data_IF_446307633280
#
_entry.id   IF_446307633280
#
_cell.length_a   1.000
_cell.length_b   1.000
_cell.length_c   1.000
_cell.angle_alpha   90.00
_cell.angle_beta   90.00
_cell.angle_gamma   90.00
#
_symmetry.space_group_name_H-M   'P 1'
#
loop_
_entity.id
_entity.type
_entity.pdbx_description
1 polymer ?
#
# COMPACT_ATOMS: atom_id res chain seq x y z
N UNK A 1 14.20 3.43 5.62
CA UNK A 1 14.12 2.08 5.26
C UNK A 1 12.66 1.32 5.23
N UNK A 2 11.89 0.58 5.21
CA UNK A 2 11.03 -0.31 4.94
C UNK A 2 10.83 -1.22 6.27
N UNK A 3 10.01 -1.03 7.01
CA UNK A 3 10.04 -2.13 8.46
C UNK A 3 11.17 -1.45 9.26
N UNK A 4 11.65 -0.01 9.08
CA UNK A 4 12.75 0.49 10.15
C UNK A 4 12.43 0.75 11.25
N UNK A 5 12.87 1.35 12.47
CA UNK A 5 12.40 1.90 13.68
C UNK A 5 11.66 3.07 13.75
N UNK A 6 11.77 3.96 12.93
CA UNK A 6 11.03 5.18 12.03
C UNK A 6 10.23 4.92 11.39
N UNK A 7 10.25 4.01 10.56
CA UNK A 7 9.03 3.13 9.88
C UNK A 7 7.78 2.90 11.02
N UNK A 8 8.05 2.21 12.31
CA UNK A 8 7.23 1.63 13.22
C UNK A 8 6.51 3.23 13.98
N UNK A 9 7.26 3.45 14.23
CA UNK A 9 6.92 4.99 15.23
C UNK A 9 6.14 5.69 14.19
N UNK A 10 6.12 6.20 13.13
CA UNK A 10 5.30 6.86 12.04
C UNK A 10 3.95 5.51 12.23
N UNK A 11 3.93 4.40 12.07
CA UNK A 11 3.04 3.51 11.98
C UNK A 11 2.15 3.66 13.03
N UNK A 12 2.51 3.58 14.30
CA UNK A 12 2.00 3.81 15.89
C UNK A 12 1.33 4.90 15.75
N UNK A 13 1.30 6.42 15.41
CA UNK A 13 0.71 7.57 14.48
C UNK A 13 -0.11 7.58 13.83
N UNK A 14 -0.35 6.89 12.81
CA UNK A 14 -1.03 6.71 12.00
C UNK A 14 -2.74 6.04 12.55
N UNK A 15 -3.51 5.91 11.28
CA UNK A 15 -5.00 5.67 11.31
C UNK A 15 -4.85 4.13 11.19
N UNK A 16 -3.54 3.27 10.98
CA UNK A 16 -3.76 2.33 10.45
C UNK A 16 -2.74 1.82 11.98
N UNK A 17 -2.91 1.99 12.74
CA UNK A 17 -2.31 1.62 14.15
C UNK A 17 -3.10 0.33 14.86
N UNK A 18 -4.24 0.37 14.04
CA UNK A 18 -5.06 -1.00 14.73
C UNK A 18 -5.34 -1.99 13.30
N UNK A 19 -4.91 -1.40 12.42
CA UNK A 19 -4.79 -2.83 11.52
C UNK A 19 -3.58 -4.11 11.66
N UNK A 20 -4.21 -5.32 11.53
CA UNK A 20 -3.34 -6.27 11.89
C UNK A 20 -2.35 -6.39 10.29
N UNK A 21 -2.58 -5.78 9.71
CA UNK A 21 -1.76 -6.41 8.35
C UNK A 21 -0.93 -5.05 8.17
N UNK A 22 -0.35 -4.23 9.02
CA UNK A 22 0.13 -3.07 8.41
C UNK A 22 1.54 -3.29 9.30
N UNK A 23 1.52 -4.22 8.46
CA UNK A 23 3.34 -5.06 8.96
C UNK A 23 4.12 -4.95 7.78
N UNK A 24 5.32 -5.05 7.82
CA UNK A 24 6.10 -4.69 6.86
C UNK A 24 6.67 -6.04 6.03
N UNK A 25 6.11 -6.17 4.67
CA UNK A 25 6.41 -7.44 3.49
C UNK A 25 7.08 -7.17 2.55
N UNK A 26 8.26 -7.96 2.07
CA UNK A 26 9.09 -7.98 1.09
C UNK A 26 7.88 -8.44 -0.07
N UNK A 27 7.43 -8.78 0.25
CA UNK A 27 6.33 -9.37 -1.10
C UNK A 27 5.24 -8.78 -1.49
N UNK A 28 4.01 -8.84 -2.37
CA UNK A 28 2.46 -8.72 -2.09
C UNK A 28 2.35 -8.64 -3.62
N UNK A 29 0.78 -8.04 -3.72
CA UNK A 29 0.36 -7.64 -5.12
C UNK A 29 0.52 -6.44 -5.24
N UNK A 30 0.01 -6.16 -6.46
CA UNK A 30 0.24 -4.37 -7.01
C UNK A 30 -1.91 -4.84 -7.12
N UNK A 31 -2.16 -3.74 -6.65
CA UNK A 31 -3.63 -3.24 -6.49
C UNK A 31 -4.08 -1.68 -7.13
N UNK A 32 -4.80 -2.02 -8.15
CA UNK A 32 -5.63 -0.88 -8.70
C UNK A 32 -7.20 -0.86 -8.11
N UNK A 33 -7.15 0.56 -7.53
CA UNK A 33 -8.53 1.18 -6.84
C UNK A 33 -9.15 1.87 -7.46
N UNK A 34 -10.75 1.83 -7.20
CA UNK A 34 -11.52 2.91 -7.86
C UNK A 34 -12.25 3.36 -6.51
N UNK A 35 -12.06 4.47 -5.87
CA UNK A 35 -12.58 5.07 -4.73
C UNK A 35 -14.08 5.27 -4.61
N UNK A 36 -14.91 4.89 -5.70
CA UNK A 36 -16.28 5.59 -5.99
C UNK A 36 -16.97 4.32 -7.36
N UNK A 37 -18.13 3.45 -6.86
CA UNK A 37 -18.68 2.96 -8.36
C UNK A 37 -19.24 3.74 -8.91
N UNK A 38 -19.94 5.52 -8.80
CA UNK A 38 -19.97 6.48 -9.91
C UNK A 38 -18.92 6.78 -10.99
N UNK A 39 -17.55 6.61 -10.47
CA UNK A 39 -16.57 7.33 -10.69
C UNK A 39 -15.94 6.14 -11.72
N UNK A 40 -15.91 6.34 -13.45
CA UNK A 40 -15.05 5.34 -14.13
C UNK A 40 -13.69 5.44 -13.77
N UNK A 41 -13.03 4.45 -14.21
CA UNK A 41 -11.32 4.97 -14.58
C UNK A 41 -11.16 4.02 -15.42
N UNK A 42 -10.05 4.26 -16.34
CA UNK A 42 -9.45 3.60 -17.24
C UNK A 42 -7.92 3.72 -16.93
N UNK A 43 -7.34 2.00 -17.13
CA UNK A 43 -5.89 2.16 -17.04
C UNK A 43 -5.53 1.45 -18.44
N UNK A 44 -4.53 2.18 -19.11
CA UNK A 44 -3.77 0.91 -20.07
C UNK A 44 -2.48 1.27 -20.15
N UNK A 45 -1.80 0.18 -20.58
CA UNK A 45 -0.50 -0.17 -20.58
C UNK A 45 0.75 0.26 -19.55
N UNK A 46 -0.28 -0.69 -18.60
CA UNK A 46 0.51 -0.85 -17.03
C UNK A 46 1.72 -2.08 -17.22
N UNK A 47 2.94 -2.21 -16.67
CA UNK A 47 4.02 -2.73 -17.17
C UNK A 47 4.91 -2.45 -15.90
N UNK A 48 5.32 -4.20 -15.54
CA UNK A 48 6.37 -3.89 -14.24
C UNK A 48 7.53 -4.35 -14.74
N UNK A 49 8.79 -4.05 -14.39
CA UNK A 49 9.96 -4.53 -13.93
C UNK A 49 10.47 -4.78 -12.55
N UNK A 50 11.16 -6.27 -12.25
CA UNK A 50 11.42 -6.67 -10.98
C UNK A 50 12.53 -6.08 -11.04
N UNK A 51 13.61 -5.60 -9.75
CA UNK A 51 14.47 -5.09 -9.43
C UNK A 51 15.28 -5.96 -8.73
#
# INVERSE_FOLDING_TARGET
QYGSDDWKAKLAKSKFTKWPYATPHAKGNIALQCHSPKEKVWYRNVRIKEL
#
